data_IF_480808898484
#
_entry.id   IF_480808898484
#
_cell.length_a   1.000
_cell.length_b   1.000
_cell.length_c   1.000
_cell.angle_alpha   90.00
_cell.angle_beta   90.00
_cell.angle_gamma   90.00
#
_symmetry.space_group_name_H-M   'P 1'
#
loop_
_entity.id
_entity.type
_entity.pdbx_description
1 polymer ?
#
# COMPACT_ATOMS: atom_id res chain seq x y z
N UNK A 1 1.71 -18.29 -10.37
CA UNK A 1 2.80 -17.84 -10.34
C UNK A 1 3.15 -18.38 -8.50
N UNK A 2 2.70 -19.15 -7.80
CA UNK A 2 3.03 -19.12 -6.02
C UNK A 2 4.22 -19.61 -6.01
N UNK A 3 4.72 -21.10 -6.76
CA UNK A 3 6.19 -21.70 -6.44
C UNK A 3 7.27 -20.52 -6.77
N UNK A 4 6.60 -19.56 -7.33
CA UNK A 4 8.18 -18.63 -7.53
C UNK A 4 7.80 -17.57 -6.56
N UNK A 5 6.97 -17.17 -6.54
CA UNK A 5 7.02 -16.24 -5.19
C UNK A 5 6.69 -17.00 -3.67
N UNK A 6 6.59 -18.12 -3.62
CA UNK A 6 6.83 -19.08 -2.15
C UNK A 6 8.22 -19.02 -2.08
N UNK A 7 9.09 -19.58 -2.93
CA UNK A 7 10.58 -19.51 -3.03
C UNK A 7 11.33 -18.35 -2.98
N UNK A 8 10.76 -17.10 -3.46
CA UNK A 8 11.05 -16.09 -3.28
C UNK A 8 11.03 -15.42 -1.75
N UNK A 9 10.16 -16.14 -1.30
CA UNK A 9 9.40 -15.40 -0.10
C UNK A 9 10.17 -16.23 1.08
N UNK A 10 10.86 -17.18 1.29
CA UNK A 10 11.89 -17.48 1.67
C UNK A 10 13.15 -16.52 2.21
N UNK A 11 13.27 -15.80 1.30
CA UNK A 11 14.91 -14.65 1.60
C UNK A 11 13.85 -13.71 2.65
N UNK A 12 12.35 -13.72 3.05
CA UNK A 12 11.94 -13.02 3.99
C UNK A 12 11.28 -13.96 5.09
N UNK A 13 12.06 -15.26 5.19
CA UNK A 13 11.56 -16.29 6.42
C UNK A 13 10.06 -16.72 6.04
N UNK A 14 9.44 -16.66 5.29
CA UNK A 14 8.21 -16.78 5.33
C UNK A 14 6.76 -16.83 5.89
N UNK A 15 7.00 -15.52 5.99
CA UNK A 15 6.25 -14.89 7.38
C UNK A 15 4.92 -15.35 7.35
N UNK A 16 4.22 -15.83 6.51
CA UNK A 16 2.56 -15.66 6.20
C UNK A 16 2.73 -17.18 7.28
N UNK A 17 3.45 -18.15 6.89
CA UNK A 17 3.50 -19.54 8.00
C UNK A 17 3.64 -19.00 9.29
N UNK A 18 4.49 -18.26 9.92
CA UNK A 18 4.94 -18.11 11.22
C UNK A 18 3.70 -17.00 11.91
N UNK A 19 2.90 -16.16 10.99
CA UNK A 19 1.37 -15.37 11.49
C UNK A 19 0.70 -16.34 11.08
N UNK A 20 0.11 -16.60 10.61
CA UNK A 20 -0.53 -18.46 10.50
C UNK A 20 -1.08 -18.72 11.85
N UNK A 21 0.12 -19.25 11.89
CA UNK A 21 0.75 -20.12 13.32
C UNK A 21 -0.20 -19.35 14.53
N UNK A 22 0.45 -18.40 14.70
CA UNK A 22 -0.07 -17.25 15.13
C UNK A 22 -1.32 -16.82 15.66
N UNK A 23 -2.12 -16.76 14.64
CA UNK A 23 -3.57 -16.25 14.59
C UNK A 23 -4.04 -17.64 14.85
N UNK A 24 -3.72 -18.54 14.78
CA UNK A 24 -4.66 -20.12 14.80
C UNK A 24 -4.11 -20.75 16.09
N UNK A 25 -3.38 -20.03 16.97
CA UNK A 25 -3.19 -20.41 18.34
C UNK A 25 -3.96 -19.06 19.25
N UNK A 26 -4.55 -18.16 18.52
CA UNK A 26 -5.49 -17.30 19.17
C UNK A 26 -6.95 -17.64 18.95
N UNK A 27 -7.58 -18.68 17.90
CA UNK A 27 -8.47 -19.08 17.35
C UNK A 27 -9.68 -19.13 19.04
N UNK A 28 -10.90 -19.15 18.36
CA UNK A 28 -11.25 -18.38 17.31
C UNK A 28 -11.80 -16.47 17.39
N UNK A 29 -11.52 -16.22 18.62
CA UNK A 29 -11.56 -15.00 19.09
C UNK A 29 -10.29 -14.13 17.81
N UNK A 30 -9.04 -14.36 17.82
CA UNK A 30 -7.86 -13.93 16.71
C UNK A 30 -8.31 -13.10 15.17
N UNK A 31 -8.87 -14.48 14.92
CA UNK A 31 -9.15 -15.36 13.60
C UNK A 31 -10.73 -14.52 13.34
N UNK A 32 -11.75 -14.38 14.07
CA UNK A 32 -12.82 -13.49 14.10
C UNK A 32 -12.52 -12.30 13.90
N UNK A 33 -11.89 -11.73 14.66
CA UNK A 33 -11.28 -10.40 14.99
C UNK A 33 -10.84 -9.87 13.63
N UNK A 34 -10.00 -11.01 13.56
CA UNK A 34 -8.60 -10.33 12.11
C UNK A 34 -9.69 -10.45 10.69
N UNK A 35 -11.03 -11.09 10.65
CA UNK A 35 -11.61 -10.64 9.78
C UNK A 35 -12.80 -10.08 9.49
N UNK A 36 -13.13 -9.34 10.83
CA UNK A 36 -14.08 -8.41 10.67
C UNK A 36 -12.88 -6.89 9.90
N UNK A 37 -11.35 -6.95 11.06
CA UNK A 37 -10.98 -5.99 10.43
C UNK A 37 -10.23 -5.84 8.76
N UNK A 38 -10.06 -7.04 8.45
CA UNK A 38 -10.01 -7.58 6.56
C UNK A 38 -10.93 -6.93 6.32
N UNK A 39 -12.14 -7.49 5.96
CA UNK A 39 -13.64 -7.17 5.33
C UNK A 39 -13.68 -5.64 5.82
N UNK A 40 -13.54 -5.02 6.51
CA UNK A 40 -13.91 -3.32 7.41
C UNK A 40 -12.98 -2.36 6.52
N UNK A 41 -11.71 -2.91 6.23
CA UNK A 41 -10.95 -1.40 5.70
C UNK A 41 -11.71 -0.96 4.58
N UNK A 42 -12.22 -1.22 3.78
CA UNK A 42 -13.02 0.29 3.23
C UNK A 42 -14.06 1.48 3.65
N UNK A 43 -15.04 0.58 5.02
CA UNK A 43 -15.30 1.37 5.57
C UNK A 43 -14.59 1.98 6.34
N UNK A 44 -13.23 2.06 7.17
CA UNK A 44 -12.29 2.36 7.90
C UNK A 44 -11.52 3.46 7.15
N UNK A 45 -11.78 3.50 5.56
CA UNK A 45 -11.09 4.29 4.72
C UNK A 45 -12.39 5.77 4.44
N UNK A 46 -13.58 4.91 4.43
CA UNK A 46 -15.13 5.87 3.45
C UNK A 46 -14.79 6.68 5.29
N UNK A 47 -14.45 6.06 6.45
CA UNK A 47 -14.99 7.47 7.60
C UNK A 47 -13.73 8.21 7.37
N UNK A 48 -12.74 8.32 7.64
CA UNK A 48 -11.66 9.05 7.41
C UNK A 48 -12.17 9.71 5.63
N UNK A 49 -12.19 9.65 4.71
CA UNK A 49 -12.64 10.04 3.76
C UNK A 49 -13.65 10.87 4.26
N UNK A 50 -14.78 10.52 4.52
CA UNK A 50 -15.49 11.72 4.70
C UNK A 50 -14.94 12.83 6.43
N UNK A 51 -14.05 11.86 7.10
CA UNK A 51 -13.55 13.18 7.84
C UNK A 51 -12.59 14.33 7.43
N UNK A 52 -11.87 14.07 6.40
CA UNK A 52 -10.97 15.36 5.19
C UNK A 52 -11.76 15.73 4.44
N UNK A 53 -13.44 15.36 4.34
CA UNK A 53 -14.28 16.29 3.56
C UNK A 53 -15.01 17.01 4.63
N UNK A 54 -14.89 17.35 5.90
CA UNK A 54 -15.60 17.98 6.53
C UNK A 54 -15.41 18.89 6.90
N UNK A 55 -15.19 20.09 6.05
CA UNK A 55 -14.63 21.84 5.59
C UNK A 55 -15.10 22.02 4.47
N UNK A 56 -15.46 20.63 3.61
CA UNK A 56 -15.70 21.16 1.75
C UNK A 56 -17.13 21.83 1.93
N UNK A 57 -18.08 21.95 2.61
CA UNK A 57 -19.12 22.99 2.75
C UNK A 57 -18.95 23.98 2.82
N UNK A 58 -17.87 24.49 4.14
CA UNK A 58 -17.53 25.80 4.29
C UNK A 58 -16.65 26.75 3.58
N UNK A 59 -15.68 26.01 3.61
CA UNK A 59 -14.67 26.36 2.44
C UNK A 59 -14.60 26.30 0.91
N UNK A 60 -15.83 25.85 0.91
CA UNK A 60 -15.98 25.55 -0.69
C UNK A 60 -14.88 25.43 -1.61
N UNK A 61 -14.28 24.24 -1.32
CA UNK A 61 -12.98 23.83 -2.27
C UNK A 61 -12.76 22.55 -1.31
N UNK A 62 -12.59 21.60 -2.32
CA UNK A 62 -12.04 20.11 -2.23
C UNK A 62 -10.61 20.28 -1.56
N UNK A 63 -10.02 19.39 -0.52
CA UNK A 63 -8.68 19.28 -0.31
C UNK A 63 -8.18 18.70 -1.54
N UNK A 64 -7.03 19.01 -1.71
CA UNK A 64 -6.33 18.67 -2.95
C UNK A 64 -5.12 17.47 -2.60
N UNK A 65 -5.19 16.93 -1.41
CA UNK A 65 -5.12 15.86 -1.36
C UNK A 65 -5.83 15.16 -0.27
N UNK A 66 -6.31 14.25 -0.50
CA UNK A 66 -7.78 13.49 0.18
C UNK A 66 -7.58 11.48 0.09
N UNK A 67 -8.32 10.71 0.48
CA UNK A 67 -8.10 9.34 0.63
C UNK A 67 -8.16 8.81 -0.65
N UNK A 68 -9.56 9.04 -0.80
CA UNK A 68 -10.62 8.42 -1.87
C UNK A 68 -9.93 8.43 -3.13
N UNK A 69 -9.13 9.39 -4.02
CA UNK A 69 -8.57 9.46 -5.43
C UNK A 69 -7.39 7.94 -5.19
N UNK A 70 -6.50 8.11 -4.39
CA UNK A 70 -5.36 7.46 -3.86
C UNK A 70 -6.12 5.88 -3.80
N UNK A 71 -6.85 5.58 -2.69
CA UNK A 71 -7.77 4.36 -2.85
C UNK A 71 -8.22 3.80 -4.11
N UNK A 72 -9.25 4.74 -4.70
CA UNK A 72 -9.73 4.56 -6.10
C UNK A 72 -8.58 4.11 -6.99
N UNK A 73 -7.45 4.49 -7.09
CA UNK A 73 -6.73 4.39 -8.30
C UNK A 73 -6.05 3.16 -7.73
N UNK A 74 -5.57 2.48 -6.70
CA UNK A 74 -4.92 1.65 -6.07
C UNK A 74 -5.89 0.38 -6.60
N UNK A 75 -7.13 0.55 -6.47
CA UNK A 75 -8.33 -0.29 -7.31
C UNK A 75 -8.88 -0.71 -8.54
N UNK A 76 -8.16 0.46 -9.04
CA UNK A 76 -7.72 0.41 -10.54
C UNK A 76 -7.00 -0.39 -10.90
N UNK A 77 -5.69 0.00 -10.79
CA UNK A 77 -4.58 0.01 -11.30
C UNK A 77 -3.94 -1.25 -10.79
N UNK A 78 -4.09 -2.02 -9.49
CA UNK A 78 -4.28 -3.34 -9.21
C UNK A 78 -4.71 -4.77 -9.86
N UNK A 79 -5.99 -4.56 -10.17
CA UNK A 79 -6.28 -4.96 -11.00
C UNK A 79 -5.73 -5.96 -12.13
N UNK A 80 -5.23 -4.98 -12.90
CA UNK A 80 -4.31 -5.43 -14.44
C UNK A 80 -3.15 -5.69 -13.79
N UNK A 81 -2.45 -5.40 -12.72
CA UNK A 81 -0.94 -6.22 -12.79
C UNK A 81 -1.33 -7.51 -12.58
N UNK A 82 -2.76 -7.87 -11.32
CA UNK A 82 -3.15 -9.49 -11.19
C UNK A 82 -3.06 -10.32 -12.29
N UNK A 83 -3.55 -9.66 -13.65
CA UNK A 83 -3.48 -10.12 -15.30
C UNK A 83 -1.65 -10.45 -15.68
N UNK A 84 -1.21 -9.91 -15.06
CA UNK A 84 0.15 -9.95 -15.52
C UNK A 84 1.41 -10.67 -14.55
N UNK A 85 0.74 -10.67 -13.91
CA UNK A 85 0.91 -11.70 -12.31
C UNK A 85 0.52 -12.37 -11.66
N UNK A 86 -0.13 -13.44 -12.09
CA UNK A 86 -1.46 -13.74 -10.91
C UNK A 86 -0.96 -14.79 -9.91
N UNK A 87 -0.96 -14.71 -8.98
CA UNK A 87 -0.51 -15.49 -7.37
C UNK A 87 -1.96 -15.34 -7.06
N UNK A 88 -2.61 -16.77 -5.74
CA UNK A 88 -3.55 -17.20 -5.33
C UNK A 88 -2.99 -16.57 -3.41
N UNK A 89 -1.85 -17.11 -3.19
CA UNK A 89 -1.53 -16.99 -2.18
C UNK A 89 -1.13 -18.60 -1.37
N UNK A 90 -0.64 -18.36 -0.21
CA UNK A 90 -0.27 -19.51 0.55
C UNK A 90 -1.71 -20.39 0.91
N UNK A 91 -2.36 -20.15 1.03
CA UNK A 91 -3.71 -21.06 1.96
C UNK A 91 -4.52 -21.71 0.61
N UNK A 92 -4.64 -21.06 -0.58
CA UNK A 92 -5.22 -21.66 -1.37
C UNK A 92 -4.15 -22.48 -2.47
N UNK A 93 -2.83 -22.25 -2.63
CA UNK A 93 -1.74 -22.69 -2.91
C UNK A 93 -1.23 -24.24 -2.45
N UNK A 94 -1.24 -23.61 -0.89
CA UNK A 94 -0.44 -24.71 0.04
C UNK A 94 -1.21 -25.20 1.18
N UNK A 95 -2.62 -24.94 1.19
CA UNK A 95 -3.89 -25.24 2.49
C UNK A 95 -4.82 -25.47 1.70
N UNK A 96 -5.89 -25.65 2.83
CA UNK A 96 -6.91 -26.68 2.65
C UNK A 96 -8.30 -25.82 1.31
N UNK A 97 -8.20 -24.33 1.57
CA UNK A 97 -8.83 -23.75 0.34
C UNK A 97 -8.64 -23.66 -0.88
N UNK A 98 -7.50 -24.41 -0.99
CA UNK A 98 -7.35 -24.88 -2.47
C UNK A 98 -7.49 -26.28 -2.51
N UNK A 99 -8.01 -26.91 -2.08
CA UNK A 99 -8.47 -28.11 -2.66
C UNK A 99 -7.58 -29.23 -3.29
N UNK A 100 -8.64 -29.29 -4.26
CA UNK A 100 -7.61 -30.96 -4.97
C UNK A 100 -6.62 -30.27 -6.09
N UNK A 101 -6.52 -28.72 -6.19
CA UNK A 101 -5.82 -27.55 -6.99
C UNK A 101 -4.63 -27.61 -6.31
N UNK A 102 -4.45 -27.06 -5.06
CA UNK A 102 -3.42 -27.01 -4.10
C UNK A 102 -1.80 -28.00 -4.51
N UNK A 103 -0.85 -27.24 -4.58
CA UNK A 103 0.30 -28.08 -4.66
C UNK A 103 0.23 -28.98 -3.49
N UNK A 104 -0.14 -28.81 -2.42
CA UNK A 104 0.06 -29.60 -1.02
C UNK A 104 -0.78 -28.69 -0.02
N UNK A 105 -1.34 -29.36 1.00
CA UNK A 105 -2.31 -29.09 1.98
C UNK A 105 -1.24 -29.34 3.47
N UNK A 106 -0.11 -28.03 3.40
CA UNK A 106 0.80 -28.05 4.76
C UNK A 106 0.61 -26.78 5.17
N UNK A 107 0.18 -25.40 4.49
CA UNK A 107 -0.23 -23.84 5.41
C UNK A 107 -0.93 -24.41 6.59
N UNK A 108 -0.67 -23.59 7.56
CA UNK A 108 0.61 -22.85 7.74
C UNK A 108 1.67 -23.94 8.98
N UNK A 109 1.58 -24.94 9.45
CA UNK A 109 2.38 -25.61 9.92
C UNK A 109 3.63 -25.84 9.38
N UNK A 110 3.93 -26.36 8.15
CA UNK A 110 4.97 -26.80 7.49
C UNK A 110 5.38 -25.80 6.17
N UNK A 111 6.37 -25.52 6.17
CA UNK A 111 7.43 -24.92 4.70
C UNK A 111 6.73 -25.62 4.17
N UNK A 112 6.97 -25.25 2.71
CA UNK A 112 6.76 -26.38 1.71
C UNK A 112 8.49 -26.47 1.28
N UNK A 113 8.92 -27.31 0.69
CA UNK A 113 10.55 -27.82 0.08
C UNK A 113 10.75 -26.85 -0.59
N UNK A 114 11.97 -26.11 -0.24
CA UNK A 114 12.29 -25.34 -1.73
C UNK A 114 12.77 -26.18 -2.87
N UNK A 115 12.62 -25.61 -3.96
CA UNK A 115 13.01 -26.81 -4.99
C UNK A 115 12.94 -25.52 -6.02
N UNK A 116 13.67 -25.78 -7.17
CA UNK A 116 13.27 -25.42 -8.70
C UNK A 116 11.54 -24.82 -9.35
N UNK A 117 11.21 -24.04 -8.61
CA UNK A 117 10.12 -22.95 -8.63
C UNK A 117 9.04 -24.19 -10.16
N UNK A 118 8.32 -24.80 -10.31
CA UNK A 118 7.39 -24.66 -11.12
C UNK A 118 6.47 -24.39 -11.40
N UNK A 119 5.42 -23.95 -12.84
CA UNK A 119 4.35 -23.54 -13.23
C UNK A 119 3.42 -24.70 -12.40
N UNK A 120 2.23 -24.83 -11.74
CA UNK A 120 1.14 -25.42 -11.87
C UNK A 120 -0.19 -25.03 -12.27
N UNK A 121 -1.00 -25.74 -12.36
CA UNK A 121 -2.29 -25.00 -13.05
C UNK A 121 -3.20 -25.11 -11.77
N UNK A 122 -3.60 -24.00 -11.82
CA UNK A 122 -4.80 -23.88 -10.66
C UNK A 122 -6.31 -23.29 -11.31
N UNK A 123 -6.89 -23.83 -11.28
CA UNK A 123 -8.61 -23.88 -11.43
C UNK A 123 -8.96 -22.21 -12.17
N UNK A 124 -9.87 -22.22 -12.83
CA UNK A 124 -9.68 -20.48 -13.58
C UNK A 124 -10.77 -19.71 -12.35
N UNK A 125 -11.17 -20.15 -11.57
CA UNK A 125 -12.32 -19.24 -10.45
C UNK A 125 -11.89 -18.88 -9.62
N UNK A 126 -10.67 -19.60 -8.86
CA UNK A 126 -9.81 -19.04 -7.44
C UNK A 126 -9.50 -17.64 -7.80
N UNK A 127 -9.67 -16.73 -6.68
CA UNK A 127 -8.77 -15.55 -7.37
C UNK A 127 -7.40 -15.49 -7.34
N UNK A 128 -7.29 -14.80 -8.65
CA UNK A 128 -5.37 -14.74 -8.80
C UNK A 128 -4.82 -12.95 -7.55
N UNK A 129 -5.58 -12.69 -6.83
CA UNK A 129 -5.43 -11.30 -6.65
C UNK A 129 -4.43 -10.99 -5.23
N UNK A 130 -3.19 -11.92 -5.40
CA UNK A 130 -2.28 -11.68 -4.29
C UNK A 130 -0.88 -10.95 -4.64
N UNK A 131 -0.74 -10.54 -5.82
CA UNK A 131 0.60 -9.68 -5.92
C UNK A 131 0.20 -8.19 -6.84
N UNK A 132 0.50 -7.26 -6.73
CA UNK A 132 0.60 -6.96 -5.20
C UNK A 132 -0.15 -6.87 -4.18
N UNK A 133 0.20 -6.62 -2.61
CA UNK A 133 -1.14 -7.11 -2.00
C UNK A 133 -1.76 -5.82 -2.13
N UNK A 134 -3.06 -5.86 -2.66
CA UNK A 134 -3.81 -4.42 -2.62
C UNK A 134 -4.43 -4.09 -0.75
N UNK A 135 -4.43 -5.20 0.05
CA UNK A 135 -5.10 -5.07 1.33
C UNK A 135 -4.07 -4.08 1.80
N UNK A 136 -2.94 -4.18 1.68
CA UNK A 136 -1.86 -3.72 2.16
C UNK A 136 -1.43 -2.49 1.48
N UNK A 137 -1.88 -2.08 0.43
CA UNK A 137 -1.32 -1.03 -0.28
C UNK A 137 -3.00 -0.07 0.10
N UNK A 138 -3.74 -0.32 0.44
CA UNK A 138 -5.18 0.67 0.88
C UNK A 138 -4.87 0.82 2.53
N UNK A 139 -4.29 0.02 3.16
CA UNK A 139 -4.26 0.38 4.86
C UNK A 139 -2.73 0.78 4.97
N UNK A 140 -2.05 1.26 3.98
CA UNK A 140 -0.76 2.43 3.73
C UNK A 140 -1.41 3.33 3.75
N UNK A 141 -2.19 3.81 2.06
CA UNK A 141 -2.53 4.76 2.23
C UNK A 141 -3.39 5.37 3.45
N UNK A 142 -4.72 4.60 3.99
CA UNK A 142 -5.38 5.05 4.99
C UNK A 142 -4.42 5.39 6.11
N UNK A 143 -3.26 4.44 6.72
CA UNK A 143 -2.51 4.96 7.69
C UNK A 143 -1.80 6.00 7.11
N UNK A 144 -1.04 6.99 6.01
CA UNK A 144 -1.07 8.14 5.35
C UNK A 144 -1.48 8.93 5.81
N UNK A 145 -2.80 8.93 5.56
CA UNK A 145 -3.81 10.04 5.32
C UNK A 145 -4.12 10.52 7.05
N UNK A 146 -4.06 9.06 7.54
CA UNK A 146 -3.93 9.52 9.04
C UNK A 146 -3.08 10.41 9.86
N UNK A 147 -1.98 10.60 9.47
CA UNK A 147 -0.85 10.93 9.58
C UNK A 147 -0.56 12.60 10.31
N UNK A 148 -1.48 13.46 9.62
CA UNK A 148 -1.75 14.87 9.71
C UNK A 148 -3.11 14.98 10.47
N UNK A 149 -4.01 13.94 10.94
CA UNK A 149 -4.93 14.13 11.83
C UNK A 149 -4.20 14.25 13.26
N UNK A 150 -5.52 14.59 14.02
CA UNK A 150 -5.17 14.45 15.54
C UNK A 150 -4.67 12.78 16.36
N UNK A 151 -4.51 12.90 17.45
CA UNK A 151 -3.54 11.58 17.80
C UNK A 151 -4.53 10.21 17.87
N UNK A 152 -5.56 10.38 18.16
CA UNK A 152 -6.74 9.40 18.20
C UNK A 152 -6.67 8.70 16.66
N UNK A 153 -6.39 9.81 15.53
CA UNK A 153 -6.64 9.22 13.81
C UNK A 153 -5.28 8.43 13.73
N UNK A 154 -4.00 9.04 14.55
CA UNK A 154 -3.06 8.26 14.22
C UNK A 154 -3.19 7.21 14.87
N UNK A 155 -3.17 7.01 15.87
CA UNK A 155 -3.82 5.71 16.75
C UNK A 155 -4.80 4.85 15.49
N UNK A 156 -5.64 4.95 15.24
CA UNK A 156 -6.17 4.45 14.30
C UNK A 156 -5.82 4.21 12.56
N UNK A 157 -5.06 4.63 12.41
CA UNK A 157 -4.21 4.21 10.97
C UNK A 157 -3.82 3.77 11.58
N UNK A 158 -2.53 3.30 12.50
CA UNK A 158 -1.80 2.16 12.73
C UNK A 158 -2.10 1.24 13.18
N UNK A 159 -3.81 0.98 13.57
CA UNK A 159 -4.46 -0.24 14.05
C UNK A 159 -4.75 -0.78 13.17
N UNK A 160 -5.32 0.03 11.85
CA UNK A 160 -5.63 -0.79 10.76
C UNK A 160 -4.42 -0.86 9.92
N UNK A 161 -3.24 -0.39 10.16
CA UNK A 161 -2.10 -0.99 9.28
C UNK A 161 -1.48 -2.35 9.64
N UNK A 162 -1.67 -2.21 10.76
CA UNK A 162 -0.97 -3.13 11.90
C UNK A 162 -1.63 -4.54 11.76
N UNK A 163 -3.41 -4.20 11.77
CA UNK A 163 -4.21 -5.60 11.70
C UNK A 163 -4.35 -6.06 10.29
N UNK A 164 -4.40 -5.28 9.59
CA UNK A 164 -4.95 -5.67 8.32
C UNK A 164 -3.28 -6.12 7.58
N UNK A 165 -2.19 -6.01 7.92
CA UNK A 165 -1.10 -6.99 7.85
C UNK A 165 -0.82 -8.38 8.18
N UNK A 166 -1.23 -8.04 9.89
CA UNK A 166 -1.82 -9.58 10.23
C UNK A 166 -2.64 -10.55 10.02
N UNK A 167 -3.93 -9.69 9.22
CA UNK A 167 -4.77 -10.81 8.51
C UNK A 167 -4.69 -11.07 7.09
N UNK A 168 -3.46 -10.35 6.43
CA UNK A 168 -3.40 -10.60 4.97
C UNK A 168 -2.39 -11.98 5.26
N UNK A 169 -1.37 -11.62 5.92
CA UNK A 169 -0.35 -12.77 6.06
C UNK A 169 -0.67 -14.13 7.13
N UNK A 170 -1.51 -14.09 8.14
CA UNK A 170 -2.37 -14.58 8.88
C UNK A 170 -3.49 -15.44 8.34
N UNK A 171 -4.02 -15.04 7.85
CA UNK A 171 -5.41 -16.26 6.96
C UNK A 171 -4.37 -16.68 5.56
N UNK A 172 -3.35 -16.71 5.11
CA UNK A 172 -2.63 -16.99 4.18
C UNK A 172 -3.15 -16.32 3.00
N UNK A 173 -3.53 -14.86 2.86
CA UNK A 173 -3.46 -14.41 1.46
C UNK A 173 -2.80 -13.84 0.70
N UNK A 174 -1.53 -13.86 1.29
CA UNK A 174 -0.54 -13.16 0.88
C UNK A 174 0.91 -13.86 1.80
N UNK A 175 1.85 -13.68 0.39
CA UNK A 175 3.26 -13.78 1.00
C UNK A 175 3.86 -13.00 1.75
N UNK A 176 4.97 -12.90 2.24
CA UNK A 176 5.81 -11.38 2.82
C UNK A 176 6.05 -10.68 1.58
N UNK A 177 6.67 -11.05 0.54
CA UNK A 177 6.95 -10.40 -0.64
C UNK A 177 5.61 -9.79 -1.67
N UNK A 178 4.80 -9.73 -1.45
CA UNK A 178 3.35 -9.22 -1.81
C UNK A 178 3.32 -7.98 -0.87
N UNK A 179 3.58 -8.29 0.36
CA UNK A 179 3.39 -6.78 1.33
C UNK A 179 4.47 -5.80 1.11
N UNK A 180 5.93 -6.30 0.64
CA UNK A 180 6.49 -5.30 0.19
C UNK A 180 6.46 -4.59 -1.01
N UNK A 181 5.77 -5.81 -2.21
CA UNK A 181 5.61 -4.81 -3.25
C UNK A 181 4.09 -3.89 -3.05
N UNK A 182 3.32 -4.22 -2.35
CA UNK A 182 2.01 -3.60 -2.19
C UNK A 182 2.17 -2.44 -1.35
N UNK A 183 3.35 -2.28 -0.73
CA UNK A 183 3.85 -0.77 0.41
C UNK A 183 4.79 0.11 -1.14
N UNK A 184 5.69 -0.55 -1.96
CA UNK A 184 6.33 0.01 -3.10
C UNK A 184 5.24 0.86 -4.00
N UNK A 185 4.18 -0.56 -4.35
CA UNK A 185 3.25 0.23 -5.27
C UNK A 185 1.90 1.21 -4.38
N UNK A 186 1.54 1.11 -3.62
CA UNK A 186 0.80 2.62 -2.37
C UNK A 186 1.67 3.68 -2.57
N UNK A 187 2.77 3.88 -2.28
CA UNK A 187 3.73 4.77 -2.71
C UNK A 187 3.85 5.68 -4.30
N UNK A 188 4.24 4.36 -4.56
CA UNK A 188 4.47 5.12 -6.06
C UNK A 188 2.91 5.90 -6.69
N UNK A 189 1.78 5.08 -6.38
CA UNK A 189 0.24 5.34 -6.34
C UNK A 189 0.24 6.90 -6.14
N UNK A 190 -0.03 6.82 -5.01
CA UNK A 190 -0.19 8.25 -3.69
C UNK A 190 0.78 9.32 -4.16
N UNK A 191 2.26 9.54 -4.15
CA UNK A 191 3.46 10.45 -5.03
C UNK A 191 2.66 11.01 -6.47
N UNK A 192 1.98 10.01 -7.47
CA UNK A 192 1.40 10.15 -8.36
C UNK A 192 0.33 11.17 -8.45
N UNK A 193 -0.52 10.82 -7.22
CA UNK A 193 -2.03 11.14 -6.87
C UNK A 193 -1.52 12.96 -6.63
N UNK A 194 -0.94 12.86 -5.74
CA UNK A 194 -0.19 14.63 -5.13
C UNK A 194 0.61 15.39 -6.34
N UNK A 195 1.24 14.57 -7.27
CA UNK A 195 1.75 15.06 -8.63
C UNK A 195 0.34 15.51 -9.31
N UNK A 196 -0.63 15.07 -9.37
CA UNK A 196 -1.61 15.45 -9.96
C UNK A 196 -2.48 16.49 -9.42
N UNK A 197 -2.33 17.17 -7.92
CA UNK A 197 -2.97 17.80 -7.48
C UNK A 197 -2.36 19.19 -7.34
N UNK A 198 -1.05 19.07 -6.75
CA UNK A 198 -0.12 20.29 -6.52
C UNK A 198 0.61 20.70 -7.83
N UNK A 199 0.52 19.92 -9.30
CA UNK A 199 1.48 20.02 -10.05
C UNK A 199 3.07 19.09 -10.14
N UNK A 200 3.32 18.88 -11.55
CA UNK A 200 4.10 17.97 -11.90
C UNK A 200 5.29 18.76 -11.68
N UNK A 201 6.14 17.56 -10.90
CA UNK A 201 8.07 18.85 -11.00
C UNK A 201 8.88 17.62 -10.83
N UNK A 202 10.32 17.98 -10.82
CA UNK A 202 11.37 17.03 -11.55
C UNK A 202 11.16 16.07 -9.67
N UNK A 203 10.81 16.41 -9.02
CA UNK A 203 10.90 15.72 -7.68
C UNK A 203 9.75 14.48 -7.53
N UNK A 204 8.43 15.17 -8.08
CA UNK A 204 7.08 14.51 -8.38
C UNK A 204 7.74 12.68 -9.37
N UNK A 205 8.58 13.47 -10.79
CA UNK A 205 8.98 12.17 -11.58
C UNK A 205 10.11 11.58 -10.88
N UNK A 206 11.12 12.07 -10.32
CA UNK A 206 12.07 10.70 -9.85
C UNK A 206 11.31 10.21 -8.96
N UNK A 207 10.73 10.35 -8.05
CA UNK A 207 9.65 9.55 -7.02
C UNK A 207 8.69 8.69 -7.51
N UNK A 208 8.54 8.78 -8.71
CA UNK A 208 7.04 8.04 -9.56
C UNK A 208 8.19 6.90 -9.80
N UNK A 209 8.81 7.23 -10.70
CA UNK A 209 10.17 6.84 -11.75
C UNK A 209 10.97 5.63 -10.82
N UNK A 210 11.42 6.31 -9.56
CA UNK A 210 12.01 5.26 -8.84
C UNK A 210 11.14 4.36 -7.92
N UNK A 211 10.18 4.77 -7.74
CA UNK A 211 9.18 3.69 -7.04
C UNK A 211 8.72 2.41 -8.09
N UNK A 212 8.44 3.05 -9.50
CA UNK A 212 8.00 1.90 -11.02
C UNK A 212 9.21 1.28 -11.07
N UNK A 213 10.40 1.63 -11.13
CA UNK A 213 11.70 0.92 -11.36
C UNK A 213 12.08 -0.44 -10.21
N UNK A 214 11.66 0.07 -8.87
CA UNK A 214 11.49 -0.66 -7.45
C UNK A 214 10.96 -1.85 -8.15
N UNK A 215 9.32 -1.13 -8.09
CA UNK A 215 8.54 -2.03 -8.23
C UNK A 215 8.11 -3.31 -9.38
N UNK A 216 8.90 -2.72 -10.52
CA UNK A 216 9.00 -3.76 -11.70
C UNK A 216 10.38 -4.92 -11.44
N UNK A 217 11.45 -3.97 -10.79
CA UNK A 217 12.88 -4.96 -10.25
C UNK A 217 12.38 -5.98 -9.35
N UNK A 218 11.28 -5.86 -8.41
CA UNK A 218 11.06 -6.40 -7.37
C UNK A 218 9.64 -7.88 -8.35
N UNK A 219 8.99 -7.50 -9.25
CA UNK A 219 8.23 -8.65 -9.58
C UNK A 219 9.03 -8.86 -11.07
N UNK A 220 10.03 -8.88 -11.83
CA UNK A 220 10.99 -9.56 -12.24
C UNK A 220 12.00 -10.01 -11.80
N UNK A 221 12.44 -10.59 -10.35
CA UNK A 221 13.58 -10.74 -9.64
C UNK A 221 12.38 -11.78 -8.93
N UNK A 222 10.87 -11.81 -8.22
CA UNK A 222 10.39 -12.85 -8.25
C UNK A 222 10.22 -14.46 -8.78
N UNK A 223 10.41 -13.38 -10.64
CA UNK A 223 10.10 -14.13 -11.73
C UNK A 223 11.33 -15.09 -11.74
N UNK A 224 11.83 -14.46 -11.94
CA UNK A 224 13.49 -14.55 -12.57
C UNK A 224 14.65 -15.41 -11.83
N UNK A 225 14.13 -14.73 -10.70
CA UNK A 225 15.46 -15.38 -9.56
C UNK A 225 15.00 -16.13 -8.17
N UNK A 226 14.18 -16.62 -8.18
CA UNK A 226 13.46 -16.94 -6.84
C UNK A 226 14.42 -18.02 -6.10
N UNK A 227 15.10 -19.13 -6.67
CA UNK A 227 15.98 -19.94 -6.46
C UNK A 227 16.94 -19.11 -5.84
N UNK A 228 17.89 -18.11 -6.33
CA UNK A 228 18.77 -17.62 -5.85
C UNK A 228 18.38 -16.77 -4.76
N UNK A 229 17.45 -16.00 -4.53
CA UNK A 229 16.48 -15.33 -3.16
C UNK A 229 16.52 -16.48 -2.42
N UNK A 230 16.10 -17.32 -2.77
CA UNK A 230 15.75 -18.67 -1.54
C UNK A 230 17.38 -19.09 -0.86
N UNK A 231 18.44 -19.02 -1.94
CA UNK A 231 19.96 -19.53 -1.52
C UNK A 231 20.48 -18.65 -0.93
N UNK A 232 20.36 -17.60 -1.24
CA UNK A 232 21.11 -16.38 -0.17
C UNK A 232 20.27 -15.98 0.20
N UNK A 233 19.45 -16.00 1.18
CA UNK A 233 18.14 -14.90 2.04
C UNK A 233 19.14 -13.92 2.62
N UNK A 234 19.97 -14.26 3.55
CA UNK A 234 21.26 -13.25 4.32
C UNK A 234 21.26 -12.29 3.50
N UNK A 235 21.46 -12.34 1.85
CA UNK A 235 21.57 -11.05 1.27
C UNK A 235 20.09 -10.61 0.44
N UNK A 236 19.50 -11.96 -0.10
CA UNK A 236 18.25 -11.36 -0.84
C UNK A 236 17.15 -10.92 0.39
N UNK A 237 17.07 -11.27 1.59
CA UNK A 237 16.33 -10.34 2.73
C UNK A 237 16.54 -8.83 2.95
N UNK A 238 17.65 -8.54 3.67
CA UNK A 238 18.38 -7.31 3.31
C UNK A 238 18.07 -7.01 2.88
N UNK A 239 18.36 -7.00 1.15
CA UNK A 239 17.99 -6.22 0.22
C UNK A 239 16.84 -5.63 -0.14
N UNK A 240 15.33 -6.69 -0.07
CA UNK A 240 14.28 -6.71 -0.22
C UNK A 240 14.35 -5.38 0.73
N UNK A 241 14.54 -5.26 1.86
CA UNK A 241 14.00 -4.52 3.03
C UNK A 241 14.57 -3.25 2.77
N UNK A 242 16.00 -3.29 2.55
CA UNK A 242 16.89 -1.90 1.78
C UNK A 242 15.69 -0.79 0.57
N UNK A 243 15.69 -2.00 -0.44
CA UNK A 243 15.02 -1.29 -1.51
C UNK A 243 13.62 -0.96 -0.76
N UNK A 244 12.79 -1.76 -0.24
CA UNK A 244 11.45 -1.11 0.63
C UNK A 244 11.58 0.17 1.34
N UNK A 245 12.67 0.23 1.85
CA UNK A 245 13.18 1.36 2.58
C UNK A 245 13.60 2.42 2.11
N UNK A 246 14.31 2.27 0.97
CA UNK A 246 14.91 3.53 -0.14
C UNK A 246 13.40 4.14 -0.18
N UNK A 247 12.79 3.73 -0.86
CA UNK A 247 11.01 4.07 -1.24
C UNK A 247 10.50 4.85 -0.61
N UNK A 248 10.32 4.21 0.90
CA UNK A 248 9.50 4.68 2.05
C UNK A 248 10.72 6.19 2.60
N UNK A 249 11.99 5.92 2.48
CA UNK A 249 12.74 7.22 2.83
C UNK A 249 12.78 8.48 1.56
N UNK A 250 12.79 8.17 0.37
CA UNK A 250 12.38 8.92 -1.01
C UNK A 250 11.20 9.67 -0.68
N UNK A 251 9.96 9.17 -0.82
CA UNK A 251 8.68 9.35 -0.74
C UNK A 251 8.52 10.29 0.93
N UNK A 252 9.26 9.83 1.93
CA UNK A 252 9.13 10.97 3.17
C UNK A 252 9.87 12.10 3.02
N UNK A 253 10.89 12.06 2.18
CA UNK A 253 11.77 13.29 2.06
C UNK A 253 11.00 14.08 1.44
N UNK A 254 10.38 13.77 -0.09
CA UNK A 254 10.16 14.38 -1.15
C UNK A 254 8.65 15.02 -0.51
N UNK A 255 7.49 14.49 0.12
CA UNK A 255 6.57 14.45 0.93
C UNK A 255 6.73 15.62 1.79
N UNK A 256 8.10 15.67 2.55
CA UNK A 256 8.21 16.70 3.53
C UNK A 256 8.76 18.04 2.94
N UNK A 257 8.85 17.78 1.84
CA UNK A 257 8.95 18.94 0.98
C UNK A 257 7.96 19.96 0.25
N UNK A 258 7.21 19.08 0.00
CA UNK A 258 5.47 19.45 -0.75
C UNK A 258 4.93 20.12 0.21
N UNK A 259 4.93 19.49 1.67
CA UNK A 259 4.28 20.34 2.58
C UNK A 259 4.62 21.00 3.34
N UNK A 260 6.19 21.52 2.99
CA UNK A 260 6.82 22.83 3.30
C UNK A 260 6.47 23.91 2.58
N UNK A 261 6.19 23.88 0.76
CA UNK A 261 6.19 24.40 0.11
C UNK A 261 4.37 24.81 0.00
N UNK A 262 3.60 24.11 0.28
CA UNK A 262 2.20 24.62 0.98
C UNK A 262 1.93 25.48 2.06
N UNK A 263 2.52 24.73 3.33
CA UNK A 263 2.35 26.22 4.05
C UNK A 263 3.05 27.19 4.04
N UNK A 264 3.43 28.05 3.05
CA UNK A 264 4.04 29.43 2.77
C UNK A 264 2.91 30.14 2.67
N UNK A 265 2.45 30.73 3.48
CA UNK A 265 1.02 31.66 3.33
C UNK A 265 1.44 32.59 1.77
N UNK A 266 0.51 32.48 0.71
CA UNK A 266 0.42 33.17 -0.15
C UNK A 266 0.16 34.21 0.28
N UNK A 267 0.77 35.58 0.28
CA UNK A 267 0.23 37.56 0.52
C UNK A 267 -1.17 37.21 -0.26
N UNK A 268 -2.11 37.61 0.50
CA UNK A 268 -3.32 38.64 0.40
C UNK A 268 -3.04 39.63 -0.06
N UNK A 269 -3.60 39.73 -1.56
CA UNK A 269 -3.39 40.80 -3.02
C UNK A 269 -4.63 41.54 -1.64
N UNK A 270 -3.76 42.44 -0.70
CA UNK A 270 -4.14 43.60 -0.30
C UNK A 270 -5.26 44.11 -1.93
N UNK A 271 -6.45 44.25 -1.67
CA UNK A 271 -7.43 44.82 -2.57
C UNK A 271 -7.16 46.39 -2.30
N UNK A 272 -6.61 47.20 -3.73
CA UNK A 272 -6.06 48.62 -3.22
C UNK A 272 -7.79 49.23 -2.70
N UNK A 273 -7.08 50.02 -1.93
CA UNK A 273 -8.77 50.62 -1.26
C UNK A 273 -8.93 51.33 -2.67
N UNK A 274 -10.45 51.86 -2.99
CA UNK A 274 -10.48 52.54 -4.17
C UNK A 274 -10.04 53.84 -3.61
N UNK A 275 -8.89 54.52 -3.86
CA UNK A 275 -9.01 55.98 -3.84
C UNK A 275 -10.20 57.21 -3.76
N UNK A 276 -10.49 57.98 -2.46
CA UNK A 276 -11.26 58.43 -2.25
C UNK A 276 -11.23 59.70 -3.09
N UNK A 277 -11.83 59.98 -4.61
CA UNK A 277 -11.78 60.94 -5.17
C UNK A 277 -11.67 62.36 -4.13
N UNK A 278 -10.54 63.10 -4.00
CA UNK A 278 -11.12 64.54 -3.29
C UNK A 278 -11.55 65.16 -4.29
N UNK A 279 -12.95 65.49 -4.21
CA UNK A 279 -13.69 66.61 -5.03
C UNK A 279 -12.57 68.03 -4.39
N UNK A 280 -12.15 69.12 -5.80
CA UNK A 280 -11.46 69.64 -5.68
C UNK A 280 -12.73 70.97 -4.94
N UNK A 281 -12.63 71.61 -3.69
CA UNK A 281 -13.54 72.50 -2.94
C UNK A 281 -13.39 73.93 -4.20
N UNK A 282 -14.74 74.30 -4.45
CA UNK A 282 -15.11 75.77 -5.78
C UNK A 282 -14.74 76.69 -4.46
N UNK A 283 -13.54 77.14 -5.37
CA UNK A 283 -13.25 78.76 -4.38
C UNK A 283 -14.43 79.55 -5.25
N UNK A 284 -14.76 80.59 -4.35
CA UNK A 284 -15.66 82.03 -4.53
C UNK A 284 -16.50 82.32 -5.64
#
# INVERSE_FOLDING_TARGET
>A
LDAYVATADHALANPSWLVGRLVEATDPAGGMFLHLVYGQLPLAAALVGLYQLRNVATERRFPQHHLVRTFLAIGLLGPAIYMIFPVVGPVFAYGADGGQWAAANVWPDVLPTIGAPQAFRFDEITPRNCMPSLHTAWAVSLFLHTRKGARWMRWAGTFWLVATLTATLGFGYHYGVDLVAGVVFCLTIEASMRSFSRGWDLSSTRMVAYGGVVFTLLLVAYRWLPTQMADHPWAFGPLLLILLGSVIALYARTSKRWDSTEAVPVPRQTTPTPATDVQPEPAA
#
